data_IF_548277320890
#
_entry.id   IF_548277320890
#
_cell.length_a   1.000
_cell.length_b   1.000
_cell.length_c   1.000
_cell.angle_alpha   90.00
_cell.angle_beta   90.00
_cell.angle_gamma   90.00
#
_symmetry.space_group_name_H-M   'P 1'
#
loop_
_entity.id
_entity.type
_entity.pdbx_description
1 polymer ?
#
# COMPACT_ATOMS: atom_id res chain seq x y z
N UNK A 1 -11.06 24.08 16.40
CA UNK A 1 -10.21 24.83 15.16
C UNK A 1 -10.47 24.42 13.83
N UNK A 2 -11.51 24.41 12.83
CA UNK A 2 -11.89 23.89 11.95
C UNK A 2 -10.71 23.80 11.11
N UNK A 3 -10.03 22.45 10.48
CA UNK A 3 -9.24 22.86 9.13
C UNK A 3 -9.93 23.11 7.63
N UNK A 4 -9.57 24.06 7.21
CA UNK A 4 -10.23 25.16 5.81
C UNK A 4 -9.54 24.16 4.77
N UNK A 5 -10.23 23.03 4.26
CA UNK A 5 -10.68 22.13 3.18
C UNK A 5 -10.15 23.05 1.97
N UNK A 6 -9.12 23.76 1.43
CA UNK A 6 -9.20 24.38 0.03
C UNK A 6 -10.23 23.21 -0.92
N UNK A 7 -11.84 23.91 -1.28
CA UNK A 7 -12.11 23.37 -2.65
C UNK A 7 -11.85 24.06 -3.78
N UNK A 8 -11.48 23.73 -4.89
CA UNK A 8 -11.10 24.50 -5.73
C UNK A 8 -12.39 24.00 -6.57
N UNK A 9 -12.64 25.22 -7.22
CA UNK A 9 -14.16 24.78 -7.95
C UNK A 9 -13.74 25.85 -9.46
N UNK A 10 -13.50 24.62 -10.48
CA UNK A 10 -13.82 24.25 -11.43
C UNK A 10 -14.87 23.92 -12.23
N UNK A 11 -15.64 25.10 -13.06
CA UNK A 11 -17.15 25.35 -13.03
C UNK A 11 -17.35 24.05 -14.19
N UNK A 12 -16.36 22.86 -15.06
CA UNK A 12 -16.53 21.77 -15.57
C UNK A 12 -16.18 20.64 -15.22
N UNK A 13 -16.25 20.57 -13.57
CA UNK A 13 -15.85 18.87 -13.40
C UNK A 13 -17.34 18.33 -13.23
N UNK A 14 -17.08 17.18 -14.65
CA UNK A 14 -17.80 16.09 -14.00
C UNK A 14 -18.15 15.70 -12.97
N UNK A 15 -19.17 16.01 -11.92
CA UNK A 15 -19.50 15.29 -10.72
C UNK A 15 -18.44 13.95 -10.45
N UNK A 16 -17.23 13.91 -10.14
CA UNK A 16 -16.72 12.61 -10.02
C UNK A 16 -17.26 11.98 -8.48
N UNK A 17 -17.23 10.64 -8.96
CA UNK A 17 -17.07 10.05 -8.00
C UNK A 17 -16.77 10.45 -7.14
N UNK A 18 -16.44 10.53 -5.92
CA UNK A 18 -15.48 10.65 -4.87
C UNK A 18 -14.88 8.84 -4.90
N UNK A 19 -13.63 9.69 -5.66
CA UNK A 19 -12.19 8.72 -5.63
C UNK A 19 -12.18 8.28 -3.64
N UNK A 20 -12.12 6.59 -3.69
CA UNK A 20 -11.74 6.55 -1.89
C UNK A 20 -10.51 7.18 -1.54
N UNK A 21 -10.71 7.45 -0.29
CA UNK A 21 -9.66 8.34 -0.01
C UNK A 21 -8.30 7.52 0.59
N UNK A 22 -7.06 8.05 -0.06
CA UNK A 22 -5.80 7.10 -0.12
C UNK A 22 -5.26 6.84 1.47
N UNK A 23 -5.41 6.30 2.05
CA UNK A 23 -5.03 6.04 3.65
C UNK A 23 -3.42 6.39 3.87
N UNK A 24 -3.42 6.61 4.43
CA UNK A 24 -1.70 7.19 5.26
C UNK A 24 -1.30 6.06 6.31
N UNK A 25 0.00 5.14 6.56
CA UNK A 25 0.18 4.57 7.45
C UNK A 25 1.52 4.52 7.49
N UNK A 26 2.08 3.94 8.91
CA UNK A 26 3.62 3.97 8.96
C UNK A 26 3.67 2.63 8.50
N UNK A 27 3.25 1.43 9.34
CA UNK A 27 2.96 0.17 8.96
C UNK A 27 1.70 -0.04 8.27
N UNK A 28 1.46 -1.02 7.61
CA UNK A 28 -0.23 -1.01 6.57
C UNK A 28 -1.19 -1.47 7.82
N UNK A 29 -2.31 -0.35 8.17
CA UNK A 29 -3.63 -0.72 9.26
C UNK A 29 -3.02 -0.14 10.48
N UNK A 30 -1.58 0.34 10.46
CA UNK A 30 -1.06 0.80 12.28
C UNK A 30 -0.86 2.41 11.84
N UNK A 31 -0.98 2.94 12.84
CA UNK A 31 -1.18 4.56 12.70
C UNK A 31 0.24 5.02 13.65
N UNK A 32 0.85 3.78 14.45
CA UNK A 32 1.27 4.30 15.92
C UNK A 32 3.20 3.95 14.95
N UNK A 33 3.55 4.96 15.20
CA UNK A 33 5.80 4.75 15.43
C UNK A 33 5.95 3.57 15.42
N UNK A 34 7.11 3.01 14.39
CA UNK A 34 7.40 2.03 14.66
C UNK A 34 8.69 2.43 15.41
N UNK A 35 9.24 1.29 16.62
CA UNK A 35 10.35 1.48 17.37
C UNK A 35 11.28 1.26 16.64
N UNK A 36 11.55 0.57 15.28
CA UNK A 36 12.83 0.42 14.96
C UNK A 36 13.23 0.95 13.29
N UNK A 37 14.50 0.93 13.31
CA UNK A 37 14.90 1.45 12.14
C UNK A 37 14.93 0.69 10.81
N UNK A 38 14.40 -0.69 11.06
CA UNK A 38 13.97 -1.35 10.05
C UNK A 38 12.95 -2.51 10.55
N UNK A 39 12.02 -2.76 10.07
CA UNK A 39 10.88 -3.86 10.05
C UNK A 39 11.10 -4.68 9.19
N UNK A 40 10.74 -5.81 9.64
CA UNK A 40 10.90 -6.94 8.47
C UNK A 40 10.12 -7.90 9.11
N UNK A 41 8.76 -8.70 8.32
CA UNK A 41 8.00 -9.35 8.30
C UNK A 41 7.25 -10.28 7.42
N UNK A 42 6.97 -11.56 7.51
CA UNK A 42 6.42 -12.05 6.12
C UNK A 42 5.25 -11.98 5.51
N UNK A 43 5.39 -11.89 4.22
CA UNK A 43 4.32 -11.43 3.77
C UNK A 43 2.72 -11.95 4.51
N UNK A 44 2.59 -13.38 5.21
CA UNK A 44 1.77 -13.62 5.63
C UNK A 44 1.48 -12.74 6.99
N UNK A 45 2.12 -12.51 7.45
CA UNK A 45 1.68 -11.39 8.60
C UNK A 45 1.04 -10.87 9.13
N UNK A 46 0.56 -9.70 7.87
CA UNK A 46 -0.47 -8.97 7.50
C UNK A 46 -1.27 -9.59 6.75
N UNK A 47 -1.03 -10.18 5.68
CA UNK A 47 -1.74 -10.48 4.91
C UNK A 47 -3.17 -11.53 5.04
N UNK A 48 -2.68 -12.05 5.95
CA UNK A 48 -4.01 -12.77 6.08
C UNK A 48 -4.86 -12.07 7.09
N UNK A 49 -4.65 -11.46 7.86
CA UNK A 49 -5.46 -10.70 8.58
C UNK A 49 -6.43 -9.51 7.98
N UNK A 50 -5.87 -9.31 6.49
CA UNK A 50 -6.81 -8.53 5.46
C UNK A 50 -6.94 -9.68 4.40
N UNK A 51 -7.21 -10.57 4.22
CA UNK A 51 -8.01 -11.35 3.21
C UNK A 51 -6.75 -11.31 1.76
N UNK A 52 -5.83 -11.63 2.48
CA UNK A 52 -4.29 -11.29 1.21
C UNK A 52 -4.69 -10.13 0.37
N UNK A 53 -5.35 -8.85 0.79
CA UNK A 53 -5.63 -7.99 -0.15
C UNK A 53 -4.91 -6.55 1.13
N UNK A 54 -4.17 -5.82 0.93
CA UNK A 54 -3.96 -4.55 0.86
C UNK A 54 -4.03 -3.63 0.44
N UNK A 55 -4.97 -3.18 0.53
CA UNK A 55 -5.88 -2.21 -0.47
C UNK A 55 -4.92 -0.48 -0.43
N UNK A 56 -4.92 -0.15 -1.61
CA UNK A 56 -4.15 0.76 -1.93
C UNK A 56 -3.83 1.90 -1.06
N UNK A 57 -2.76 2.13 -0.30
CA UNK A 57 -2.18 3.20 0.79
C UNK A 57 -1.25 3.97 -0.15
N UNK A 58 -0.27 4.50 1.16
CA UNK A 58 0.40 5.28 0.84
C UNK A 58 1.33 5.33 2.44
N UNK A 59 3.06 5.16 2.56
CA UNK A 59 3.64 5.84 3.90
C UNK A 59 4.12 6.82 3.98
N UNK A 60 3.83 7.76 4.97
CA UNK A 60 4.57 8.99 5.32
C UNK A 60 6.28 8.93 5.57
N UNK A 61 6.49 7.77 6.32
CA UNK A 61 7.96 7.65 6.49
C UNK A 61 8.74 6.35 6.37
N UNK A 62 8.00 5.29 5.28
CA UNK A 62 8.14 4.36 5.75
C UNK A 62 9.00 3.89 4.07
N UNK A 63 10.49 3.73 3.63
CA UNK A 63 10.33 3.11 2.48
C UNK A 63 10.39 0.79 2.48
N UNK A 64 9.75 0.73 1.49
CA UNK A 64 9.32 -0.66 1.74
C UNK A 64 9.80 -1.09 0.84
N UNK A 65 10.41 -2.47 1.18
CA UNK A 65 10.85 -3.37 0.16
C UNK A 65 10.49 -4.64 0.42
N UNK A 66 9.13 -5.00 -0.92
CA UNK A 66 8.79 -6.45 -0.77
C UNK A 66 9.68 -7.54 -1.57
N UNK A 67 9.68 -8.64 -1.45
CA UNK A 67 10.40 -10.16 -1.70
C UNK A 67 9.22 -10.88 -1.93
N UNK A 68 8.95 -11.66 -3.28
CA UNK A 68 8.00 -12.82 -3.28
C UNK A 68 8.88 -14.08 -3.59
N UNK A 69 9.11 -15.13 -2.97
CA UNK A 69 9.98 -16.31 -2.66
C UNK A 69 9.19 -17.22 -3.36
N UNK A 70 7.58 -17.19 -3.18
CA UNK A 70 6.75 -18.53 -3.87
C UNK A 70 5.26 -17.68 -3.89
N UNK A 71 4.53 -18.21 -5.15
CA UNK A 71 3.11 -17.69 -5.07
C UNK A 71 3.11 -16.39 -5.85
N UNK A 72 2.64 -15.39 -5.65
CA UNK A 72 2.75 -14.22 -6.16
C UNK A 72 1.67 -13.40 -5.90
N UNK A 73 1.20 -12.50 -7.24
CA UNK A 73 -0.76 -11.49 -7.53
C UNK A 73 -0.21 -10.81 -8.18
N UNK A 74 -0.85 -9.47 -7.72
CA UNK A 74 -0.47 -8.33 -8.17
C UNK A 74 -0.23 -7.33 -7.26
N UNK A 75 0.69 -5.96 -7.45
CA UNK A 75 0.63 -5.09 -7.32
C UNK A 75 -0.19 -3.94 -8.44
N UNK A 76 -0.76 -2.66 -7.12
CA UNK A 76 -1.15 -1.31 -7.50
C UNK A 76 -0.08 -0.27 -7.56
N UNK A 77 0.79 0.52 -8.13
CA UNK A 77 1.71 1.13 -8.15
C UNK A 77 1.40 2.40 -9.42
N UNK A 78 1.26 3.42 -8.06
CA UNK A 78 1.07 5.07 -8.72
C UNK A 78 -0.83 4.54 -10.03
N UNK A 79 -1.16 3.35 -9.31
CA UNK A 79 -2.49 3.37 -10.42
C UNK A 79 -2.18 2.46 -11.33
N UNK A 80 -1.10 1.86 -11.64
CA UNK A 80 -0.76 0.86 -13.24
C UNK A 80 -0.84 -0.55 -11.75
N UNK A 81 -1.51 -1.64 -12.72
CA UNK A 81 -1.64 -2.80 -12.22
C UNK A 81 -0.38 -3.67 -12.83
N UNK A 82 0.70 -4.59 -11.97
CA UNK A 82 1.66 -5.29 -12.40
C UNK A 82 1.15 -6.68 -11.95
N UNK A 83 1.67 -7.82 -12.86
CA UNK A 83 1.74 -9.09 -11.99
C UNK A 83 2.93 -9.36 -10.90
N UNK A 84 2.84 -9.58 -9.78
CA UNK A 84 3.94 -10.29 -8.99
C UNK A 84 4.74 -11.68 -9.06
N UNK A 85 5.55 -12.36 -9.26
CA UNK A 85 5.85 -13.78 -9.20
C UNK A 85 7.12 -14.04 -8.67
N UNK A 86 7.03 -15.26 -8.30
CA UNK A 86 8.49 -15.63 -7.49
C UNK A 86 9.66 -15.07 -7.93
N UNK A 87 10.26 -15.25 -6.54
CA UNK A 87 11.72 -14.26 -6.63
C UNK A 87 11.94 -13.12 -7.65
N UNK A 88 10.37 -11.77 -7.17
CA UNK A 88 10.75 -10.98 -7.66
C UNK A 88 10.50 -9.77 -6.46
N UNK A 89 11.49 -8.75 -6.73
CA UNK A 89 11.58 -7.56 -5.64
C UNK A 89 10.35 -6.20 -6.06
N UNK A 90 10.05 -6.03 -5.34
CA UNK A 90 8.87 -4.62 -4.95
C UNK A 90 9.89 -3.73 -4.11
N UNK A 91 10.67 -2.41 -5.14
CA UNK A 91 10.54 -1.27 -4.11
C UNK A 91 9.65 -0.02 -4.26
N UNK A 92 9.50 0.50 -3.44
CA UNK A 92 8.37 1.41 -2.59
C UNK A 92 8.90 2.72 -2.10
N UNK A 93 9.78 3.95 -2.39
CA UNK A 93 9.76 4.86 -2.15
C UNK A 93 9.05 5.04 -1.07
N UNK A 94 9.01 5.79 -0.17
CA UNK A 94 8.03 7.23 0.52
C UNK A 94 7.18 8.14 -0.06
N UNK A 95 6.23 7.58 0.83
CA UNK A 95 5.33 8.27 -0.32
C UNK A 95 4.27 8.00 -1.42
N UNK A 96 4.81 6.86 -2.38
CA UNK A 96 4.46 6.13 -3.17
C UNK A 96 3.23 5.58 -3.49
N UNK A 97 1.90 6.02 -3.99
CA UNK A 97 0.62 5.39 -3.28
C UNK A 97 0.86 3.66 -4.15
N UNK A 98 0.20 2.67 -3.02
CA UNK A 98 0.57 1.37 -3.67
C UNK A 98 -0.78 0.54 -2.91
N UNK A 99 -0.82 -0.66 -3.39
CA UNK A 99 -1.22 -2.17 -2.76
C UNK A 99 -0.98 -2.85 -3.36
N UNK A 100 -1.56 -3.96 -2.60
CA UNK A 100 -0.73 -5.48 -3.19
C UNK A 100 -2.29 -6.43 -2.77
N UNK A 101 -2.44 -7.35 -4.19
CA UNK A 101 -3.55 -8.75 -3.97
C UNK A 101 -2.52 -9.78 -4.19
N UNK A 102 -2.42 -10.09 -2.91
CA UNK A 102 -1.75 -11.90 -2.91
C UNK A 102 -2.18 -13.23 -3.38
N UNK A 103 -1.74 -13.53 -3.40
CA UNK A 103 -2.18 -15.37 -3.88
C UNK A 103 -2.65 -15.99 -2.34
N UNK A 104 -3.47 -16.34 -1.89
CA UNK A 104 -3.22 -17.06 -0.55
C UNK A 104 -2.02 -17.89 -0.34
N UNK A 105 -1.43 -17.83 0.88
CA UNK A 105 0.02 -18.83 0.64
C UNK A 105 0.80 -18.15 -0.03
N UNK A 106 1.49 -17.14 -0.19
CA UNK A 106 2.35 -16.68 -1.08
C UNK A 106 3.59 -16.10 0.09
N UNK A 107 4.33 -16.27 -0.13
CA UNK A 107 5.37 -16.49 0.97
C UNK A 107 6.48 -15.28 0.35
N UNK A 108 7.17 -14.81 1.77
CA UNK A 108 8.14 -13.83 0.93
C UNK A 108 8.52 -12.94 2.54
N UNK A 109 8.59 -11.46 2.10
CA UNK A 109 9.14 -10.56 2.88
C UNK A 109 8.99 -9.01 2.55
N UNK A 110 8.36 -8.50 3.69
CA UNK A 110 8.21 -7.15 3.69
C UNK A 110 8.90 -5.94 4.72
#
# INVERSE_FOLDING_TARGET
>A
MEGSAFVLYYSNMRTAVPAPAIRVYNLFGEAGDLPDVVHCETIAARSVLHDWTLAVHRHARLHQVLMIERGGGEATLDGRVVPLKPMQIVNVPVGHVHGFRFVPGTEGWS
#
